data_IF_631320409528
#
_entry.id   IF_631320409528
#
_cell.length_a   1.000
_cell.length_b   1.000
_cell.length_c   1.000
_cell.angle_alpha   90.00
_cell.angle_beta   90.00
_cell.angle_gamma   90.00
#
_symmetry.space_group_name_H-M   'P 1'
#
loop_
_entity.id
_entity.type
_entity.pdbx_description
1 polymer ?
#
# COMPACT_ATOMS: atom_id res chain seq x y z
N UNK A 1 18.17 -53.08 -0.51
CA UNK A 1 18.67 -51.72 -1.09
C UNK A 1 17.59 -51.02 -2.15
N UNK A 2 17.02 -51.58 -3.27
CA UNK A 2 15.62 -51.22 -3.64
C UNK A 2 14.99 -50.12 -3.26
N UNK A 3 14.51 -50.26 -2.02
CA UNK A 3 13.55 -49.87 -1.11
C UNK A 3 14.15 -48.65 -0.41
N UNK A 4 15.01 -48.94 0.08
CA UNK A 4 16.01 -47.07 0.64
C UNK A 4 16.11 -46.31 -0.30
N UNK A 5 16.75 -46.92 -1.50
CA UNK A 5 16.46 -45.63 -2.37
C UNK A 5 15.25 -44.79 -2.70
N UNK A 6 14.45 -45.44 -3.03
CA UNK A 6 12.89 -45.18 -3.37
C UNK A 6 12.23 -43.71 -2.15
N UNK A 7 13.10 -44.65 -0.42
CA UNK A 7 12.87 -43.72 0.45
C UNK A 7 13.27 -42.39 0.54
N UNK A 8 14.51 -42.15 0.18
CA UNK A 8 15.61 -41.17 -0.02
C UNK A 8 15.38 -40.22 -0.98
N UNK A 9 14.79 -41.08 -2.42
CA UNK A 9 14.30 -39.85 -3.65
C UNK A 9 12.63 -38.76 -2.85
N UNK A 10 12.11 -39.80 -2.22
CA UNK A 10 10.71 -39.03 -1.72
C UNK A 10 11.19 -38.05 -0.53
N UNK A 11 11.99 -38.19 0.17
CA UNK A 11 13.11 -36.80 1.34
C UNK A 11 13.29 -36.09 0.36
N UNK A 12 13.77 -36.22 -1.15
CA UNK A 12 14.58 -34.66 -1.56
C UNK A 12 13.81 -34.16 -2.20
N UNK A 13 12.47 -34.73 -2.97
CA UNK A 13 10.64 -33.91 -3.10
C UNK A 13 10.28 -32.80 -2.01
N UNK A 14 10.06 -33.55 -0.62
CA UNK A 14 9.60 -33.03 0.49
C UNK A 14 10.62 -31.39 0.51
N UNK A 15 11.82 -31.32 0.34
CA UNK A 15 12.78 -30.28 0.70
C UNK A 15 12.40 -29.21 -0.43
N UNK A 16 11.82 -29.02 -1.35
CA UNK A 16 11.59 -28.00 -2.57
C UNK A 16 10.28 -27.44 -1.27
N UNK A 17 10.38 -26.59 0.24
CA UNK A 17 10.19 -25.48 0.37
C UNK A 17 10.11 -24.18 -0.32
N UNK A 18 9.16 -23.92 -1.48
CA UNK A 18 9.23 -22.59 -2.44
C UNK A 18 9.06 -21.50 -1.40
N UNK A 19 9.86 -20.89 -1.22
CA UNK A 19 9.72 -19.60 -0.41
C UNK A 19 8.91 -18.66 -1.69
N UNK A 20 7.98 -18.73 -1.81
CA UNK A 20 7.32 -17.43 -2.73
C UNK A 20 7.72 -16.41 -2.09
N UNK A 21 9.30 -15.50 -2.45
CA UNK A 21 9.35 -13.95 -2.51
C UNK A 21 7.17 -13.78 -2.97
N UNK A 22 6.81 -13.21 -2.22
CA UNK A 22 5.84 -12.41 -2.08
C UNK A 22 5.82 -10.84 -2.71
N UNK A 23 6.49 -11.14 -4.47
CA UNK A 23 6.47 -10.56 -5.66
C UNK A 23 4.87 -9.44 -5.71
N UNK A 24 5.39 -8.26 -5.62
CA UNK A 24 4.37 -7.09 -5.37
C UNK A 24 3.92 -7.55 -7.10
N UNK A 25 2.33 -7.88 -6.90
CA UNK A 25 1.60 -8.05 -7.93
C UNK A 25 1.05 -6.99 -8.23
N UNK A 26 0.85 -7.13 -9.87
CA UNK A 26 0.28 -5.71 -10.42
C UNK A 26 -1.30 -5.81 -9.65
N UNK A 27 -1.67 -6.94 -9.18
CA UNK A 27 -3.17 -6.57 -8.82
C UNK A 27 -3.16 -6.19 -7.26
N UNK A 28 -1.90 -5.93 -6.30
CA UNK A 28 -1.70 -4.97 -5.00
C UNK A 28 -1.69 -3.82 -5.22
N UNK A 29 -0.89 -3.42 -6.36
CA UNK A 29 -1.25 -2.17 -7.13
C UNK A 29 -2.54 -1.13 -6.61
N UNK A 30 -3.59 -1.79 -7.29
CA UNK A 30 -5.15 -1.47 -7.48
C UNK A 30 -5.56 -1.51 -6.03
N UNK A 31 -5.11 -2.11 -5.11
CA UNK A 31 -5.72 -2.49 -3.82
C UNK A 31 -5.47 -1.10 -2.93
N UNK A 32 -6.40 -0.84 -2.10
CA UNK A 32 -6.51 -0.27 -0.87
C UNK A 32 -7.25 -0.39 0.08
N UNK A 33 -6.37 -0.43 1.54
CA UNK A 33 -7.14 -0.55 2.89
C UNK A 33 -7.46 0.72 3.78
N UNK A 34 -9.01 0.54 4.03
CA UNK A 34 -9.51 1.55 5.08
C UNK A 34 -9.83 1.25 6.02
N UNK A 35 -10.03 2.17 7.33
CA UNK A 35 -10.79 1.63 9.03
C UNK A 35 -11.92 2.31 8.28
N UNK A 36 -13.05 1.39 8.41
CA UNK A 36 -14.30 1.76 8.49
C UNK A 36 -14.78 1.88 10.14
N UNK A 37 -16.18 2.93 9.67
CA UNK A 37 -16.73 2.90 11.33
C UNK A 37 -17.91 2.07 11.51
N UNK A 38 -18.01 1.25 10.53
CA UNK A 38 -19.19 0.24 10.91
C UNK A 38 -19.47 -0.39 9.10
N UNK A 39 -20.43 -1.69 9.44
CA UNK A 39 -20.50 -2.35 8.13
C UNK A 39 -21.62 -2.13 7.41
N UNK A 40 -21.88 -0.89 7.91
CA UNK A 40 -23.65 -0.08 7.01
C UNK A 40 -22.92 0.10 5.76
N UNK A 41 -23.76 0.13 5.02
CA UNK A 41 -24.37 0.56 3.65
C UNK A 41 -22.86 2.31 3.01
N UNK A 42 -23.41 3.10 4.54
CA UNK A 42 -23.09 4.45 4.05
C UNK A 42 -21.49 4.34 4.38
N UNK A 43 -21.09 3.99 5.54
CA UNK A 43 -20.09 3.80 5.85
C UNK A 43 -19.10 3.47 4.68
N UNK A 44 -19.75 2.07 4.15
CA UNK A 44 -18.65 1.12 2.96
C UNK A 44 -18.74 2.54 1.90
N UNK A 45 -19.45 3.08 1.62
CA UNK A 45 -19.61 3.68 0.32
C UNK A 45 -18.65 5.27 0.76
N UNK A 46 -18.64 5.38 1.63
CA UNK A 46 -17.53 6.80 2.29
C UNK A 46 -16.45 6.13 2.33
N UNK A 47 -16.02 4.50 2.61
CA UNK A 47 -15.18 3.99 2.22
C UNK A 47 -14.34 3.55 1.52
N UNK A 48 -15.03 3.51 0.55
CA UNK A 48 -15.06 3.05 -1.08
C UNK A 48 -14.45 4.59 -1.38
N UNK A 49 -15.01 5.85 -1.03
CA UNK A 49 -14.75 7.21 -1.24
C UNK A 49 -13.40 7.67 -1.14
N UNK A 50 -13.14 7.33 0.30
CA UNK A 50 -11.84 7.60 0.89
C UNK A 50 -10.56 6.44 -0.17
N UNK A 51 -11.11 5.32 -0.48
CA UNK A 51 -10.10 4.12 -0.73
C UNK A 51 -10.01 4.81 -2.03
N UNK A 52 -10.73 5.11 -3.19
CA UNK A 52 -10.63 6.06 -4.26
C UNK A 52 -9.28 7.05 -4.29
N UNK A 53 -9.44 7.71 -3.78
CA UNK A 53 -9.12 8.83 -3.52
C UNK A 53 -7.67 8.18 -3.30
N UNK A 54 -7.22 7.78 -1.73
CA UNK A 54 -5.93 6.98 -1.32
C UNK A 54 -5.29 6.82 -2.83
N UNK A 55 -5.85 5.78 -3.59
CA UNK A 55 -5.54 5.12 -4.69
C UNK A 55 -5.09 6.53 -5.78
N UNK A 56 -6.16 7.41 -6.12
CA UNK A 56 -5.58 8.13 -7.11
C UNK A 56 -4.13 8.63 -6.91
N UNK A 57 -3.90 9.36 -5.26
CA UNK A 57 -2.78 9.81 -4.80
C UNK A 57 -1.67 8.94 -4.88
N UNK A 58 -1.64 7.75 -4.54
CA UNK A 58 -0.91 6.79 -4.64
C UNK A 58 -0.45 6.32 -6.14
N UNK A 59 -1.23 6.56 -7.33
CA UNK A 59 -0.89 6.36 -8.30
C UNK A 59 -0.43 7.62 -9.27
N UNK A 60 -0.56 8.34 -9.13
CA UNK A 60 -0.70 9.90 -9.68
C UNK A 60 0.73 10.58 -8.95
N UNK A 61 1.35 9.97 -7.57
CA UNK A 61 2.02 10.86 -6.40
C UNK A 61 1.65 12.52 -6.00
N UNK A 62 0.63 12.37 -6.59
CA UNK A 62 -0.05 14.49 -6.61
C UNK A 62 -1.13 14.27 -5.24
N UNK A 63 -0.76 14.95 -4.35
CA UNK A 63 -1.63 15.20 -2.99
C UNK A 63 -2.83 16.10 -3.24
N UNK A 64 -2.85 16.73 -4.44
CA UNK A 64 -3.65 18.03 -5.21
C UNK A 64 -5.31 17.16 -5.96
N UNK A 65 -5.17 15.69 -5.25
CA UNK A 65 -5.81 15.27 -6.58
C UNK A 65 -7.99 15.20 -6.44
N UNK A 66 -8.19 16.52 -5.23
CA UNK A 66 -9.50 16.39 -5.14
C UNK A 66 -9.79 18.01 -5.80
N UNK A 67 -9.10 18.76 -6.69
CA UNK A 67 -8.87 19.93 -7.81
C UNK A 67 -10.21 20.14 -8.79
N UNK A 68 -10.04 18.72 -9.34
CA UNK A 68 -11.04 18.35 -10.45
C UNK A 68 -12.09 18.19 -10.63
N UNK A 69 -12.99 18.55 -11.35
CA UNK A 69 -14.36 18.28 -11.16
C UNK A 69 -14.76 16.68 -11.40
N UNK A 70 -13.86 16.50 -12.47
CA UNK A 70 -14.21 14.95 -12.18
C UNK A 70 -13.86 13.73 -11.62
N UNK A 71 -12.44 14.43 -10.95
CA UNK A 71 -12.52 13.37 -10.01
C UNK A 71 -12.69 13.25 -8.59
N UNK A 72 -13.33 14.71 -8.44
CA UNK A 72 -14.90 14.90 -7.48
C UNK A 72 -16.06 14.20 -7.50
N UNK A 73 -16.30 14.14 -9.17
CA UNK A 73 -17.48 13.14 -9.71
C UNK A 73 -16.99 11.70 -9.37
N UNK A 74 -15.91 11.03 -9.40
CA UNK A 74 -15.40 9.81 -9.61
C UNK A 74 -15.58 9.62 -8.10
N UNK A 75 -15.19 10.16 -7.61
CA UNK A 75 -15.15 10.07 -5.63
C UNK A 75 -16.08 10.22 -5.33
N UNK A 76 -17.76 10.81 -5.53
CA UNK A 76 -19.13 10.56 -4.93
C UNK A 76 -19.58 9.27 -5.67
N UNK A 77 -18.77 8.77 -6.81
CA UNK A 77 -19.67 7.92 -7.38
C UNK A 77 -18.55 6.34 -7.44
N UNK A 78 -17.80 6.30 -5.80
CA UNK A 78 -16.55 5.26 -6.39
C UNK A 78 -16.67 3.71 -6.78
N UNK A 79 -18.31 3.44 -6.10
CA UNK A 79 -18.38 1.60 -6.85
C UNK A 79 -18.47 2.18 -8.37
N UNK A 80 -18.71 2.61 -9.28
CA UNK A 80 -18.23 2.34 -10.49
C UNK A 80 -16.60 1.99 -10.90
N UNK A 81 -15.98 2.36 -10.08
CA UNK A 81 -14.31 2.09 -10.22
C UNK A 81 -13.86 0.78 -9.26
N UNK A 82 -14.66 -0.13 -8.51
CA UNK A 82 -14.42 -0.88 -7.81
C UNK A 82 -15.09 -2.23 -8.60
N UNK A 83 -13.95 -3.33 -8.33
CA UNK A 83 -14.24 -4.64 -8.71
C UNK A 83 -14.48 -5.45 -7.60
N UNK A 84 -13.93 -5.09 -6.47
CA UNK A 84 -14.50 -5.82 -5.61
C UNK A 84 -14.15 -5.44 -4.46
N UNK A 85 -15.02 -5.64 -2.78
CA UNK A 85 -14.39 -5.55 -1.93
C UNK A 85 -14.35 -6.83 -0.88
N UNK A 86 -13.92 -6.41 0.07
CA UNK A 86 -13.67 -7.34 1.19
C UNK A 86 -13.35 -6.83 2.38
N UNK A 87 -14.59 -6.79 3.52
CA UNK A 87 -14.52 -6.27 5.47
C UNK A 87 -13.63 -7.49 5.96
N UNK A 88 -12.87 -7.32 6.99
CA UNK A 88 -12.27 -7.94 7.57
C UNK A 88 -12.25 -7.34 9.29
N UNK A 89 -12.44 -8.14 10.22
CA UNK A 89 -11.69 -7.43 11.70
C UNK A 89 -10.61 -7.30 12.14
N UNK A 90 -9.24 -6.42 12.48
CA UNK A 90 -7.99 -6.47 12.81
C UNK A 90 -8.05 -5.66 14.11
N UNK A 91 -7.68 -6.03 15.41
CA UNK A 91 -7.61 -5.32 16.38
C UNK A 91 -8.66 -4.58 16.51
N UNK A 92 -10.34 -4.68 16.91
CA UNK A 92 -11.26 -4.64 16.94
C UNK A 92 -11.35 -3.28 15.82
N UNK A 93 -11.24 -3.06 15.22
CA UNK A 93 -11.39 -1.96 13.91
C UNK A 93 -11.69 -2.96 13.09
N UNK A 94 -12.71 -2.10 12.37
CA UNK A 94 -13.22 -2.71 10.68
C UNK A 94 -12.08 -2.34 9.60
N UNK A 95 -11.84 -3.34 9.05
CA UNK A 95 -11.03 -2.72 7.52
C UNK A 95 -12.02 -3.19 6.54
N UNK A 96 -11.89 -2.24 5.57
CA UNK A 96 -12.56 -2.43 4.17
C UNK A 96 -11.11 -2.41 2.67
N UNK A 97 -11.39 -3.29 2.45
CA UNK A 97 -10.01 -3.76 1.46
C UNK A 97 -10.90 -3.80 0.31
N UNK A 98 -10.26 -2.47 -1.02
CA UNK A 98 -10.96 -2.50 -1.65
C UNK A 98 -9.97 -2.22 -3.20
N UNK A 99 -10.47 -3.48 -3.89
CA UNK A 99 -9.89 -3.40 -5.31
C UNK A 99 -10.33 -2.77 -6.76
N UNK A 100 -9.43 -2.40 -7.43
CA UNK A 100 -9.77 -1.22 -7.80
C UNK A 100 -10.10 -2.16 -9.28
N UNK A 101 -10.78 -1.07 -10.39
CA UNK A 101 -10.38 -1.92 -11.67
C UNK A 101 -9.62 -0.69 -12.41
N UNK A 102 -8.37 -1.76 -12.32
CA UNK A 102 -7.19 -1.14 -13.06
C UNK A 102 -7.32 -0.44 -14.84
N UNK A 103 -7.90 -0.14 -15.52
CA UNK A 103 -8.58 -0.01 -16.83
C UNK A 103 -8.89 1.19 -16.23
N UNK A 104 -9.92 0.96 -15.97
CA UNK A 104 -10.90 2.44 -16.03
C UNK A 104 -10.10 3.56 -14.49
N UNK A 105 -9.13 2.87 -13.67
CA UNK A 105 -8.65 3.95 -12.90
C UNK A 105 -7.74 4.87 -14.10
N UNK A 106 -6.86 3.93 -14.90
CA UNK A 106 -5.77 4.29 -15.70
C UNK A 106 -6.48 5.16 -16.79
N UNK A 107 -8.05 4.73 -17.06
CA UNK A 107 -8.53 5.94 -18.40
C UNK A 107 -8.82 7.40 -17.44
N UNK A 108 -9.08 7.22 -16.33
CA UNK A 108 -9.35 8.38 -15.13
C UNK A 108 -8.28 8.95 -15.22
N UNK A 109 -7.29 8.41 -14.65
CA UNK A 109 -5.58 9.36 -14.75
C UNK A 109 -5.55 10.27 -15.78
N UNK A 110 -5.46 9.63 -16.76
CA UNK A 110 -4.94 9.96 -18.31
C UNK A 110 -6.32 11.19 -18.78
N UNK A 111 -7.49 11.03 -18.38
CA UNK A 111 -8.03 11.85 -18.87
C UNK A 111 -7.68 13.61 -18.10
N UNK A 112 -7.48 13.07 -17.19
CA UNK A 112 -7.39 14.26 -15.99
C UNK A 112 -6.10 14.92 -16.30
N UNK A 113 -5.30 13.98 -17.45
CA UNK A 113 -3.75 14.05 -17.49
C UNK A 113 -2.44 14.10 -16.24
N UNK A 114 -3.33 13.24 -15.53
CA UNK A 114 -2.96 12.63 -13.94
C UNK A 114 -1.51 12.39 -14.17
N UNK A 115 -0.27 11.82 -13.91
CA UNK A 115 0.77 11.40 -13.74
C UNK A 115 0.28 10.17 -13.48
N UNK A 116 1.13 9.13 -14.16
CA UNK A 116 0.18 7.34 -13.67
C UNK A 116 1.93 6.67 -13.57
N UNK A 117 2.22 6.57 -12.23
CA UNK A 117 3.07 5.56 -11.86
C UNK A 117 2.43 4.07 -11.69
N UNK A 118 2.88 3.80 -12.37
CA UNK A 118 2.72 1.82 -12.93
C UNK A 118 4.31 1.19 -12.73
N UNK A 119 5.26 1.62 -12.60
CA UNK A 119 6.50 0.99 -12.30
C UNK A 119 6.58 0.47 -11.12
N UNK A 120 7.47 -0.91 -11.30
CA UNK A 120 8.06 -1.27 -9.80
C UNK A 120 8.37 -0.46 -9.04
N UNK A 121 8.29 0.26 -8.04
CA UNK A 121 8.64 1.05 -6.83
C UNK A 121 10.08 0.37 -6.37
N UNK A 122 11.20 1.17 -6.61
CA UNK A 122 12.53 0.75 -6.05
C UNK A 122 12.26 0.21 -4.63
N UNK A 123 13.32 -0.82 -4.06
CA UNK A 123 12.95 -0.89 -2.62
C UNK A 123 14.39 0.26 -2.28
N UNK A 124 14.09 1.51 -1.37
CA UNK A 124 14.71 2.24 -0.77
C UNK A 124 15.37 1.88 0.60
N UNK A 125 16.72 2.13 0.52
CA UNK A 125 17.13 1.49 2.26
C UNK A 125 17.55 3.43 2.54
N UNK A 126 15.98 3.65 3.57
CA UNK A 126 16.80 5.21 4.21
C UNK A 126 17.68 4.44 5.24
N UNK A 127 19.48 4.86 5.61
CA UNK A 127 20.00 5.07 6.37
C UNK A 127 19.61 6.70 7.52
N UNK A 128 18.82 5.88 8.54
CA UNK A 128 18.95 6.92 9.37
C UNK A 128 19.53 7.23 10.62
N UNK A 129 20.67 8.26 11.17
CA UNK A 129 21.21 7.85 12.12
C UNK A 129 20.44 8.56 13.70
N UNK A 130 19.39 7.46 14.04
CA UNK A 130 19.01 7.89 15.20
C UNK A 130 20.16 7.64 16.68
N UNK A 131 21.12 6.94 16.56
CA UNK A 131 21.53 6.99 17.68
C UNK A 131 22.48 8.33 18.28
N UNK A 132 22.71 8.27 19.16
CA UNK A 132 23.35 9.63 19.86
C UNK A 132 24.32 9.68 19.63
N UNK A 133 25.34 8.88 19.48
CA UNK A 133 26.67 9.24 19.18
C UNK A 133 26.78 10.00 17.34
N UNK A 134 26.05 9.62 16.69
CA UNK A 134 25.81 10.07 15.19
C UNK A 134 25.47 11.66 15.53
N UNK A 135 24.84 11.75 16.04
CA UNK A 135 23.96 13.19 16.41
C UNK A 135 25.15 14.37 16.70
N UNK A 136 25.68 13.82 17.02
CA UNK A 136 27.16 14.51 17.81
C UNK A 136 28.06 15.04 15.94
N UNK A 137 28.00 14.64 15.40
CA UNK A 137 28.57 15.06 14.01
C UNK A 137 27.62 16.56 13.62
N UNK A 138 26.65 16.69 13.68
CA UNK A 138 25.58 17.64 13.11
C UNK A 138 25.83 18.74 14.14
N UNK A 139 26.48 19.67 13.77
CA UNK A 139 26.36 20.98 14.58
C UNK A 139 25.70 22.11 13.90
N UNK A 140 24.49 22.10 12.95
CA UNK A 140 23.55 22.74 13.24
C UNK A 140 22.31 22.14 13.85
N UNK A 141 21.48 23.48 14.79
CA UNK A 141 20.67 22.83 15.51
C UNK A 141 19.31 22.54 14.83
N UNK A 142 18.93 23.47 13.62
CA UNK A 142 17.54 23.16 12.74
C UNK A 142 17.75 22.16 12.26
N UNK A 143 19.23 21.32 11.60
CA UNK A 143 19.24 20.07 10.86
C UNK A 143 18.75 18.98 12.12
N UNK A 144 19.23 19.03 13.62
CA UNK A 144 19.02 18.31 14.47
C UNK A 144 17.35 18.48 14.67
N UNK A 145 16.91 19.06 14.82
CA UNK A 145 15.37 19.16 15.44
C UNK A 145 14.65 18.37 14.02
N UNK A 146 14.92 18.74 12.83
CA UNK A 146 14.40 18.14 11.87
C UNK A 146 14.78 16.35 11.75
N UNK A 147 15.92 16.08 12.07
CA UNK A 147 16.22 14.64 12.28
C UNK A 147 15.44 14.09 13.18
N UNK A 148 15.58 14.53 14.78
CA UNK A 148 14.63 14.11 15.97
C UNK A 148 13.08 13.99 15.54
N UNK A 149 12.66 14.99 15.23
CA UNK A 149 11.54 14.69 14.39
C UNK A 149 11.13 13.22 13.14
N UNK A 150 12.22 13.46 12.44
CA UNK A 150 11.87 11.91 11.51
C UNK A 150 12.38 10.63 12.40
N UNK A 151 13.22 10.66 12.94
CA UNK A 151 13.41 9.44 13.61
C UNK A 151 12.17 8.96 14.88
N UNK A 152 11.38 10.64 15.07
CA UNK A 152 10.35 9.73 16.13
C UNK A 152 9.25 9.37 15.59
N UNK A 153 8.93 9.66 14.21
CA UNK A 153 8.07 9.30 13.62
C UNK A 153 8.11 7.65 12.79
N UNK A 154 9.35 7.59 12.43
CA UNK A 154 9.87 6.16 12.32
C UNK A 154 9.57 5.36 13.90
N UNK A 155 10.18 5.38 14.63
CA UNK A 155 9.89 4.68 15.87
C UNK A 155 8.27 4.79 16.09
N UNK A 156 7.58 4.84 15.48
CA UNK A 156 6.29 4.69 15.32
C UNK A 156 5.79 3.90 14.37
N UNK A 157 6.21 3.72 13.45
CA UNK A 157 5.62 2.68 12.35
C UNK A 157 6.30 1.27 12.30
N UNK A 158 7.57 1.25 13.31
CA UNK A 158 8.47 0.02 13.67
C UNK A 158 7.68 -1.16 14.33
#
# INVERSE_FOLDING_TARGET
MKFFYIIILNLIFLSSSFFAEEGYTFQKLYEVEVDLESTDKNSINEGMGKALKELMVKLSGTSGVNVDQEIRKATSQPEVYISQYKLSSRNEKIIGTFSFNGESIRKLLSDNSLPLWIGIKPKILLFLPCEEQVRLIHQDKSSREELDKLCSQVKKIL
#
